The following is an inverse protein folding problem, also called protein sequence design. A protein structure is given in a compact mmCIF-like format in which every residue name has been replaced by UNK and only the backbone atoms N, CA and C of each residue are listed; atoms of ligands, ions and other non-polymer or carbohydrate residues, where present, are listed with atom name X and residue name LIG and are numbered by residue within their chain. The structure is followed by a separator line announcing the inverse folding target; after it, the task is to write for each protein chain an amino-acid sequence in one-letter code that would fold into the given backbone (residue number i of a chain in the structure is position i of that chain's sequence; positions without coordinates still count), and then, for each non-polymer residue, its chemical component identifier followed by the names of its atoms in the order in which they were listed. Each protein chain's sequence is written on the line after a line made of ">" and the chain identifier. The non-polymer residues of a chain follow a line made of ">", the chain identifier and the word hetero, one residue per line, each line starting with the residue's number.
data_IF_483199811934
#
_entry.id   IF_483199811934
#
_cell.length_a   1.000
_cell.length_b   1.000
_cell.length_c   1.000
_cell.angle_alpha   90.00
_cell.angle_beta   90.00
_cell.angle_gamma   90.00
#
_symmetry.space_group_name_H-M   'P 1'
#
loop_
_entity.id
_entity.type
_entity.pdbx_description
1 polymer ?
#
# COMPACT_ATOMS: atom_id res chain seq x y z
N UNK A 1 -0.64 26.56 28.75
CA UNK A 1 -0.13 26.06 27.95
C UNK A 1 -0.14 25.50 27.75
N UNK A 2 -0.41 25.53 27.75
CA UNK A 2 0.16 24.58 27.32
C UNK A 2 0.31 24.68 26.94
N UNK A 3 0.34 24.11 27.16
CA UNK A 3 0.58 23.53 26.16
C UNK A 3 0.08 23.40 25.37
N UNK A 4 -0.26 23.04 25.17
CA UNK A 4 -0.94 22.54 24.35
C UNK A 4 0.07 22.28 23.52
N UNK A 5 -0.38 22.74 23.28
CA UNK A 5 0.03 22.96 21.97
C UNK A 5 1.06 22.80 21.72
N UNK A 6 1.43 22.84 22.32
CA UNK A 6 2.31 22.27 21.98
C UNK A 6 2.38 20.81 22.03
N UNK A 7 1.26 20.53 22.20
CA UNK A 7 0.90 19.07 22.32
C UNK A 7 0.66 19.42 20.64
N UNK A 8 -0.01 20.07 20.76
CA UNK A 8 -0.68 19.92 19.70
C UNK A 8 0.08 19.55 18.48
N UNK A 9 0.45 20.07 18.29
CA UNK A 9 1.59 19.84 17.55
C UNK A 9 2.43 18.96 17.43
N UNK A 10 1.85 18.31 18.11
CA UNK A 10 2.87 17.55 18.47
C UNK A 10 3.22 17.25 17.69
N UNK A 11 3.31 17.37 17.81
CA UNK A 11 3.51 16.81 16.34
C UNK A 11 3.29 15.75 16.48
N UNK A 12 2.79 15.82 15.62
CA UNK A 12 2.35 14.21 15.26
C UNK A 12 4.14 13.56 15.69
N UNK A 13 3.87 12.84 16.26
CA UNK A 13 5.60 11.96 15.95
C UNK A 13 5.76 11.87 14.45
N UNK A 14 7.50 11.86 14.43
CA UNK A 14 7.82 12.15 13.28
C UNK A 14 7.71 10.56 12.70
N UNK A 15 7.87 10.42 11.46
CA UNK A 15 7.63 9.57 10.44
C UNK A 15 8.73 8.21 10.85
N UNK A 16 8.29 7.29 11.40
CA UNK A 16 9.51 6.14 11.36
C UNK A 16 9.69 5.53 10.01
N UNK A 17 10.42 4.98 9.39
CA UNK A 17 11.12 3.88 8.20
C UNK A 17 10.25 3.73 7.95
N UNK A 18 9.49 2.65 8.94
CA UNK A 18 8.08 2.02 8.50
C UNK A 18 6.61 2.84 8.56
N UNK A 19 6.66 3.52 9.11
CA UNK A 19 5.31 4.51 8.75
C UNK A 19 5.33 5.53 7.57
N UNK A 20 6.98 5.84 7.31
CA UNK A 20 6.64 6.68 6.05
C UNK A 20 6.82 6.04 5.19
N UNK A 21 7.01 4.62 5.05
CA UNK A 21 6.97 3.54 3.85
C UNK A 21 5.54 3.50 3.75
N UNK A 22 4.62 2.99 4.70
CA UNK A 22 3.48 2.40 4.69
C UNK A 22 2.54 3.58 4.13
N UNK A 23 2.55 5.39 4.51
CA UNK A 23 2.01 6.35 4.12
C UNK A 23 2.21 6.50 2.58
N UNK A 24 3.78 6.30 1.90
CA UNK A 24 3.94 6.50 1.10
C UNK A 24 3.36 5.53 -0.23
N UNK A 25 3.05 4.14 0.38
CA UNK A 25 2.75 3.06 -0.44
C UNK A 25 1.46 3.10 -0.54
N UNK A 26 0.67 3.80 0.27
CA UNK A 26 -1.06 4.29 0.45
C UNK A 26 -1.06 5.05 -0.75
N UNK A 27 -0.49 6.08 -0.40
CA UNK A 27 -1.04 7.12 -1.44
C UNK A 27 -0.59 6.65 -3.12
N UNK A 28 0.64 5.59 -3.00
CA UNK A 28 0.87 5.21 -3.96
C UNK A 28 -0.34 4.49 -4.88
N UNK A 29 -1.09 3.42 -3.77
CA UNK A 29 -2.24 2.99 -4.19
C UNK A 29 -3.52 3.84 -4.58
N UNK A 30 -3.54 4.76 -3.68
CA UNK A 30 -4.69 5.63 -4.17
C UNK A 30 -4.45 6.34 -5.36
N UNK A 31 -3.22 6.59 -5.53
CA UNK A 31 -3.40 7.53 -7.08
C UNK A 31 -3.52 6.29 -8.31
N UNK A 32 -2.91 5.26 -7.76
CA UNK A 32 -2.69 3.94 -8.92
C UNK A 32 -4.58 4.04 -9.28
N UNK A 33 -4.87 3.60 -8.31
CA UNK A 33 -6.59 2.92 -8.42
C UNK A 33 -7.42 4.38 -8.87
N UNK A 34 -7.39 4.99 -8.78
CA UNK A 34 -8.34 6.99 -8.56
C UNK A 34 -7.53 7.33 -10.46
N UNK A 35 -6.30 7.12 -10.84
CA UNK A 35 -5.75 8.08 -11.87
C UNK A 35 -4.76 7.06 -12.64
N UNK A 36 -4.71 6.14 -12.16
CA UNK A 36 -3.62 5.03 -13.02
C UNK A 36 -2.02 5.62 -13.11
N UNK A 37 -1.38 4.67 -13.94
CA UNK A 37 0.02 4.36 -13.46
C UNK A 37 0.81 5.87 -13.70
N UNK A 38 -0.40 6.11 -15.16
CA UNK A 38 0.69 7.39 -15.50
C UNK A 38 0.70 8.10 -14.31
N UNK A 39 -0.35 8.48 -13.58
CA UNK A 39 -0.40 10.01 -12.71
C UNK A 39 0.99 9.52 -11.35
N UNK A 40 1.22 7.83 -11.72
CA UNK A 40 2.11 7.27 -10.54
C UNK A 40 3.31 8.17 -10.22
N UNK A 41 3.70 9.12 -9.71
CA UNK A 41 5.07 10.07 -9.80
C UNK A 41 5.49 9.87 -8.20
N UNK A 42 7.32 10.44 -7.75
CA UNK A 42 7.29 10.45 -6.70
C UNK A 42 6.53 11.88 -5.69
N UNK A 43 6.68 12.83 -6.81
CA UNK A 43 5.88 14.03 -6.39
C UNK A 43 4.26 13.74 -6.20
N UNK A 44 3.92 13.39 -6.93
CA UNK A 44 2.29 12.87 -6.71
C UNK A 44 2.21 11.91 -5.27
N UNK A 45 2.79 11.32 -5.11
CA UNK A 45 2.99 10.35 -3.37
C UNK A 45 3.13 11.54 -2.47
N UNK A 46 4.15 12.01 -3.33
CA UNK A 46 4.39 13.51 -1.54
C UNK A 46 3.69 14.25 -1.39
N UNK A 47 2.69 14.61 -2.55
CA UNK A 47 1.86 15.60 -2.56
C UNK A 47 0.59 15.03 -1.91
N UNK A 48 0.54 13.67 -1.78
CA UNK A 48 -1.22 13.31 -1.51
C UNK A 48 -0.72 12.56 0.28
N UNK A 49 0.44 12.38 0.22
CA UNK A 49 0.92 11.92 1.18
C UNK A 49 1.34 12.57 2.42
N UNK A 50 1.00 14.24 1.90
CA UNK A 50 1.52 15.35 2.73
C UNK A 50 2.61 15.32 3.53
N UNK A 51 3.96 14.76 2.93
CA UNK A 51 5.18 14.80 3.01
C UNK A 51 6.35 15.66 2.23
N UNK A 52 7.39 15.83 2.47
CA UNK A 52 8.08 16.52 1.78
C UNK A 52 8.45 15.70 0.36
N UNK A 53 8.74 16.96 -0.80
CA UNK A 53 9.23 15.95 -2.31
C UNK A 53 10.21 14.98 -1.92
N UNK A 54 10.63 15.51 -1.17
CA UNK A 54 12.43 14.56 -1.27
C UNK A 54 12.39 13.37 -0.23
N UNK A 55 10.83 13.44 0.43
CA UNK A 55 10.37 12.01 1.22
C UNK A 55 11.04 11.00 0.46
N UNK A 56 10.33 10.52 -0.64
CA UNK A 56 9.96 9.41 -1.45
C UNK A 56 11.27 8.91 -2.07
N UNK A 57 12.27 10.10 -2.11
CA UNK A 57 13.23 9.61 -3.14
C UNK A 57 14.33 8.97 -2.25
N UNK A 58 14.00 9.77 -1.14
CA UNK A 58 15.12 9.35 0.40
C UNK A 58 14.53 8.11 0.09
N UNK A 59 13.38 7.61 0.92
CA UNK A 59 12.93 6.08 1.30
C UNK A 59 12.82 5.25 0.42
N UNK A 60 12.52 5.28 -1.07
CA UNK A 60 12.61 4.52 -2.33
C UNK A 60 13.75 4.54 -3.58
N UNK A 61 14.23 5.79 -3.21
CA UNK A 61 14.97 6.18 -4.29
C UNK A 61 14.75 6.65 -5.63
N UNK A 62 14.44 6.22 -6.53
CA UNK A 62 13.52 6.82 -7.43
C UNK A 62 12.17 5.70 -7.92
N UNK A 63 11.34 6.81 -9.06
CA UNK A 63 10.35 5.99 -9.67
C UNK A 63 9.92 4.19 -9.28
N UNK A 64 10.81 3.73 -9.97
CA UNK A 64 11.33 2.15 -10.15
C UNK A 64 11.19 1.97 -8.59
N UNK A 65 11.87 2.33 -8.07
CA UNK A 65 11.85 1.73 -6.51
C UNK A 65 10.59 2.03 -5.91
N UNK A 66 9.83 3.32 -6.19
CA UNK A 66 9.02 3.08 -5.48
C UNK A 66 7.99 2.14 -5.91
N UNK A 67 7.91 2.28 -7.16
CA UNK A 67 6.89 1.55 -8.16
C UNK A 67 7.54 -0.26 -7.65
N UNK A 68 8.70 -0.50 -7.16
CA UNK A 68 8.84 -2.13 -7.03
C UNK A 68 8.57 -2.58 -5.57
N UNK A 69 8.71 -1.32 -5.02
CA UNK A 69 8.02 -1.34 -3.56
C UNK A 69 6.46 -1.63 -3.26
N UNK A 70 5.82 -0.76 -4.01
CA UNK A 70 4.42 -1.02 -4.32
C UNK A 70 3.36 -2.23 -4.87
N UNK A 71 4.29 -2.90 -5.79
CA UNK A 71 4.47 -4.20 -6.51
C UNK A 71 4.63 -5.52 -5.05
N UNK A 72 5.72 -5.22 -4.53
CA UNK A 72 5.48 -6.29 -3.25
C UNK A 72 4.75 -6.07 -2.53
N UNK A 73 3.84 -4.95 -2.60
CA UNK A 73 3.02 -4.43 -1.33
C UNK A 73 1.63 -5.09 -1.27
N UNK A 74 1.49 -5.46 -3.00
CA UNK A 74 0.45 -5.92 -3.34
C UNK A 74 0.34 -7.41 -3.68
N UNK A 75 1.96 -7.63 -3.76
CA UNK A 75 1.61 -9.52 -3.55
C UNK A 75 1.95 -9.63 -2.67
N UNK A 76 1.82 -8.82 -1.48
CA UNK A 76 1.89 -9.76 0.30
C UNK A 76 0.54 -9.63 0.45
N UNK A 77 0.03 -8.84 0.03
CA UNK A 77 -1.08 -8.64 0.13
C UNK A 77 -2.80 -9.80 -0.84
N UNK A 78 -2.23 -10.39 -1.54
CA UNK A 78 -2.55 -11.30 -2.14
C UNK A 78 -2.38 -12.51 -1.46
N UNK A 79 -1.27 -12.50 -1.05
CA UNK A 79 -0.68 -13.79 -0.64
C UNK A 79 -1.69 -13.70 0.74
N UNK A 80 -1.52 -12.44 1.33
CA UNK A 80 -2.57 -12.97 2.36
C UNK A 80 -3.76 -13.23 2.26
N UNK A 81 -4.15 -12.77 1.50
CA UNK A 81 -5.94 -13.24 1.08
C UNK A 81 -5.75 -14.29 0.86
N UNK A 82 -5.21 -15.12 -0.30
CA UNK A 82 -5.03 -16.38 -0.20
C UNK A 82 -5.00 -16.89 0.83
N UNK A 83 -3.62 -17.34 1.82
CA UNK A 83 -3.85 -17.63 2.75
C UNK A 83 -5.10 -17.98 3.73
N UNK A 84 -5.82 -16.83 3.73
CA UNK A 84 -6.82 -16.62 4.36
C UNK A 84 -7.49 -17.59 4.43
N UNK A 85 -7.82 -17.19 2.79
CA UNK A 85 -9.51 -18.52 2.07
C UNK A 85 -9.07 -19.67 2.22
N UNK A 86 -7.60 -20.29 2.06
CA UNK A 86 -7.32 -21.79 2.41
C UNK A 86 -7.81 -21.83 3.76
N UNK A 87 -6.99 -21.09 4.62
CA UNK A 87 -7.18 -21.79 5.77
C UNK A 87 -8.82 -22.05 6.10
N UNK A 88 -9.81 -21.21 6.37
CA UNK A 88 -10.73 -21.18 6.13
C UNK A 88 -11.68 -22.70 5.39
N UNK A 89 -11.08 -22.62 4.48
CA UNK A 89 -11.57 -24.12 3.56
C UNK A 89 -11.42 -25.37 4.37
N UNK A 90 -10.35 -25.31 5.21
CA UNK A 90 -10.34 -26.21 5.78
C UNK A 90 -9.67 -27.46 4.87
N UNK A 91 -9.46 -28.60 5.55
CA UNK A 91 -8.25 -29.71 4.72
C UNK A 91 -9.21 -30.43 3.31
N UNK A 92 -10.32 -30.11 3.49
CA UNK A 92 -10.22 -30.66 1.62
C UNK A 92 -9.35 -29.85 0.61
N UNK A 93 -8.77 -30.74 -0.33
CA UNK A 93 -7.92 -30.03 -1.08
C UNK A 93 -8.74 -29.22 -2.40
N UNK A 94 -9.96 -29.67 -2.58
CA UNK A 94 -10.46 -29.29 -3.40
C UNK A 94 -11.33 -27.50 -3.10
N UNK A 95 -11.84 -27.90 -2.04
CA UNK A 95 -12.14 -26.44 -1.32
C UNK A 95 -11.08 -25.55 -1.30
N UNK A 96 -9.83 -25.74 -0.83
CA UNK A 96 -8.60 -25.11 -0.89
C UNK A 96 -8.41 -24.37 -2.01
N UNK A 97 -8.05 -25.33 -3.35
CA UNK A 97 -7.89 -24.93 -4.93
C UNK A 97 -9.03 -23.83 -4.58
N UNK A 98 -10.63 -24.04 -4.94
CA UNK A 98 -11.15 -23.17 -4.91
C UNK A 98 -11.15 -21.74 -3.97
N UNK A 99 -10.54 -21.61 -2.96
CA UNK A 99 -10.38 -20.62 -2.00
C UNK A 99 -9.25 -19.70 -2.44
N UNK A 100 -8.20 -20.27 -3.07
CA UNK A 100 -7.22 -19.49 -3.78
C UNK A 100 -7.63 -19.14 -5.08
N UNK A 101 -8.69 -19.22 -6.04
CA UNK A 101 -9.11 -19.00 -7.19
C UNK A 101 -10.00 -17.89 -6.79
N UNK A 102 -11.13 -17.95 -5.81
CA UNK A 102 -11.59 -17.23 -5.38
C UNK A 102 -10.99 -15.70 -4.57
N UNK A 103 -9.55 -16.39 -3.95
CA UNK A 103 -9.14 -15.08 -3.28
C UNK A 103 -8.67 -14.21 -4.26
N UNK A 104 -8.15 -14.89 -5.69
CA UNK A 104 -8.06 -13.97 -6.58
C UNK A 104 -8.71 -13.13 -7.18
N UNK A 105 -10.18 -13.43 -7.28
CA UNK A 105 -10.68 -12.72 -8.29
C UNK A 105 -11.36 -11.74 -7.30
N UNK A 106 -11.74 -12.13 -6.45
CA UNK A 106 -12.26 -11.14 -5.16
C UNK A 106 -11.13 -9.92 -4.95
N UNK A 107 -9.81 -10.05 -4.58
CA UNK A 107 -8.41 -9.13 -4.95
C UNK A 107 -8.32 -8.78 -6.41
N UNK A 108 -8.84 -9.12 -6.92
CA UNK A 108 -8.47 -8.49 -8.84
C UNK A 108 -10.09 -7.27 -8.92
N UNK A 109 -11.09 -8.01 -8.05
CA UNK A 109 -12.27 -7.00 -8.14
C UNK A 109 -11.86 -6.01 -7.78
N UNK A 110 -11.33 -5.76 -5.98
CA UNK A 110 -11.38 -4.92 -5.02
C UNK A 110 -9.91 -3.83 -5.18
N UNK A 111 -9.29 -4.42 -6.42
CA UNK A 111 -8.31 -3.60 -6.17
C UNK A 111 -7.72 -3.61 -7.85
N UNK A 112 -8.68 -3.03 -8.90
CA UNK A 112 -8.83 -3.17 -10.38
C UNK A 112 -6.96 -2.40 -11.01
N UNK A 113 -7.00 -1.66 -9.85
CA UNK A 113 -5.70 -0.63 -10.68
C UNK A 113 -4.21 -1.63 -10.68
N UNK A 114 -3.94 -2.12 -9.74
CA UNK A 114 -2.74 -3.17 -9.45
C UNK A 114 -2.90 -4.23 -11.18
N UNK A 115 -3.81 -4.41 -11.29
CA UNK A 115 -4.02 -5.50 -12.73
C UNK A 115 -3.82 -4.51 -14.25
N UNK A 116 -3.90 -3.26 -13.92
CA UNK A 116 -3.85 -3.04 -15.08
C UNK A 116 -2.48 -2.11 -16.01
#
# INVERSE_FOLDING_TARGET
>A
MVNHSILAHQPRPPYHHGDLARVLLKSADEIIEAEGLEAFTLRSCARRAGVSHAAPAHHFGDRAGLLSAYAASVFRDLTLSIKNHVAEAGDDPYEKLKGVGLAYIRFAIARPGAFR
#
